data_IF_826356605340
#
_entry.id   IF_826356605340
#
_cell.length_a   1.000
_cell.length_b   1.000
_cell.length_c   1.000
_cell.angle_alpha   90.00
_cell.angle_beta   90.00
_cell.angle_gamma   90.00
#
_symmetry.space_group_name_H-M   'P 1'
#
loop_
_entity.id
_entity.type
_entity.pdbx_description
1 polymer ?
#
# COMPACT_ATOMS: atom_id res chain seq x y z
N UNK A 1 -27.16 -8.82 -22.97
CA UNK A 1 -25.77 -8.17 -22.04
C UNK A 1 -25.85 -8.66 -20.63
N UNK A 2 -24.91 -9.17 -20.36
CA UNK A 2 -24.92 -9.88 -19.21
C UNK A 2 -24.84 -8.75 -18.12
N UNK A 3 -25.92 -8.58 -16.83
CA UNK A 3 -26.46 -8.24 -16.47
C UNK A 3 -25.30 -7.76 -15.14
N UNK A 4 -24.15 -8.35 -15.39
CA UNK A 4 -22.66 -8.07 -14.47
C UNK A 4 -22.03 -7.27 -15.36
N UNK A 5 -21.85 -6.98 -16.50
CA UNK A 5 -21.52 -6.33 -17.40
C UNK A 5 -20.61 -4.96 -16.94
N UNK A 6 -21.69 -3.98 -16.32
CA UNK A 6 -21.24 -2.77 -16.03
C UNK A 6 -21.47 -2.85 -14.39
N UNK A 7 -22.01 -3.99 -13.75
CA UNK A 7 -22.28 -3.85 -12.14
C UNK A 7 -21.22 -4.93 -11.97
N UNK A 8 -20.24 -4.56 -10.66
CA UNK A 8 -19.00 -5.13 -10.44
C UNK A 8 -19.68 -5.55 -9.19
N UNK A 9 -20.25 -4.92 -8.03
CA UNK A 9 -20.51 -4.95 -7.20
C UNK A 9 -21.86 -6.13 -7.14
N UNK A 10 -22.83 -6.23 -7.52
CA UNK A 10 -23.19 -7.20 -7.85
C UNK A 10 -22.89 -8.70 -8.76
N UNK A 11 -21.90 -8.19 -9.14
CA UNK A 11 -21.03 -9.86 -9.34
C UNK A 11 -20.10 -10.05 -8.63
N UNK A 12 -19.42 -9.43 -7.47
CA UNK A 12 -19.09 -9.54 -6.30
C UNK A 12 -19.83 -10.21 -5.59
N UNK A 13 -21.12 -10.06 -5.49
CA UNK A 13 -21.79 -10.50 -4.21
C UNK A 13 -22.78 -12.09 -5.03
N UNK A 14 -23.06 -11.75 -6.35
CA UNK A 14 -23.94 -12.77 -6.39
C UNK A 14 -22.59 -13.89 -7.13
N UNK A 15 -21.36 -13.63 -7.68
CA UNK A 15 -20.17 -14.52 -8.11
C UNK A 15 -19.19 -14.84 -7.61
N UNK A 16 -18.77 -14.10 -6.24
CA UNK A 16 -17.66 -14.16 -5.85
C UNK A 16 -17.16 -14.53 -4.24
N UNK A 17 -16.97 -15.38 -3.97
CA UNK A 17 -17.06 -16.24 -2.64
C UNK A 17 -15.43 -15.92 -2.05
N UNK A 18 -15.04 -15.64 -1.00
CA UNK A 18 -14.22 -15.05 -0.26
C UNK A 18 -14.36 -15.69 1.57
N UNK A 19 -12.96 -15.75 1.81
CA UNK A 19 -13.05 -16.40 3.42
C UNK A 19 -12.92 -15.32 4.53
N UNK A 20 -14.16 -15.44 4.82
CA UNK A 20 -14.39 -14.70 6.36
C UNK A 20 -13.33 -14.46 7.36
N UNK A 21 -12.59 -13.33 7.38
CA UNK A 21 -11.44 -13.16 8.33
C UNK A 21 -11.50 -13.64 9.94
N UNK A 22 -13.19 -13.38 10.18
CA UNK A 22 -13.03 -13.58 11.49
C UNK A 22 -13.40 -14.69 12.25
N UNK A 23 -14.36 -16.04 10.98
CA UNK A 23 -14.53 -17.20 11.25
C UNK A 23 -14.08 -18.06 10.18
N UNK A 24 -13.62 -17.42 9.70
CA UNK A 24 -12.67 -18.36 8.34
C UNK A 24 -13.84 -19.19 7.39
N UNK A 25 -14.88 -18.91 7.29
CA UNK A 25 -16.20 -18.93 6.42
C UNK A 25 -16.04 -18.64 5.02
N UNK A 26 -16.24 -19.79 4.29
CA UNK A 26 -16.60 -18.87 2.98
C UNK A 26 -17.92 -18.04 3.08
N UNK A 27 -17.87 -16.82 2.41
CA UNK A 27 -19.19 -15.94 2.20
C UNK A 27 -18.59 -14.99 1.09
N UNK A 28 -20.40 -14.43 0.75
CA UNK A 28 -19.66 -13.82 -0.59
C UNK A 28 -19.28 -12.59 -0.58
N UNK A 29 -18.74 -12.23 -1.85
CA UNK A 29 -17.64 -10.85 -1.71
C UNK A 29 -19.05 -9.98 -1.26
N UNK A 30 -19.04 -9.16 -0.36
CA UNK A 30 -19.81 -7.56 -0.22
C UNK A 30 -18.78 -6.87 0.18
N UNK A 31 -18.46 -5.87 -1.19
CA UNK A 31 -17.30 -5.05 -0.71
C UNK A 31 -17.79 -4.50 0.95
N UNK A 32 -16.65 -3.88 1.39
CA UNK A 32 -16.82 -2.87 2.76
C UNK A 32 -16.75 -1.59 2.31
N UNK A 33 -16.98 -0.77 3.19
CA UNK A 33 -16.86 0.72 3.27
C UNK A 33 -15.54 1.24 2.14
N UNK A 34 -13.75 0.85 3.05
CA UNK A 34 -12.93 1.38 2.16
C UNK A 34 -13.01 0.95 0.76
N UNK A 35 -13.24 -0.36 0.64
CA UNK A 35 -13.19 -0.63 -0.98
C UNK A 35 -14.20 0.17 -1.75
N UNK A 36 -15.53 0.14 -1.43
CA UNK A 36 -16.25 0.66 -2.18
C UNK A 36 -16.22 2.06 -2.82
N UNK A 37 -15.10 2.95 -1.50
CA UNK A 37 -14.11 4.45 -1.76
C UNK A 37 -13.48 4.20 -2.98
N UNK A 38 -12.57 2.64 -2.70
CA UNK A 38 -11.16 2.73 -3.59
C UNK A 38 -11.73 2.02 -4.94
N UNK A 39 -13.01 1.54 -4.70
CA UNK A 39 -13.88 0.40 -6.38
C UNK A 39 -14.27 2.13 -7.01
N UNK A 40 -14.90 3.08 -6.15
CA UNK A 40 -15.62 4.57 -7.20
C UNK A 40 -14.48 4.93 -7.51
N UNK A 41 -13.20 4.93 -7.45
CA UNK A 41 -12.04 5.73 -8.30
C UNK A 41 -11.70 4.94 -9.40
N UNK A 42 -11.48 3.91 -9.55
CA UNK A 42 -11.61 2.60 -10.22
C UNK A 42 -12.52 2.96 -11.30
N UNK A 43 -13.72 3.10 -11.08
CA UNK A 43 -14.87 3.09 -11.93
C UNK A 43 -14.63 4.28 -12.38
N UNK A 44 -14.59 4.75 -12.14
CA UNK A 44 -14.75 7.18 -12.44
C UNK A 44 -13.58 6.94 -13.70
N UNK A 45 -12.54 6.40 -13.58
CA UNK A 45 -11.70 6.21 -14.38
C UNK A 45 -12.07 4.88 -15.65
N UNK A 46 -12.89 4.26 -15.35
CA UNK A 46 -13.30 3.17 -16.43
C UNK A 46 -15.00 3.97 -17.03
N UNK A 47 -15.73 4.77 -16.36
CA UNK A 47 -16.60 5.34 -16.87
C UNK A 47 -16.16 6.65 -17.65
N UNK A 48 -15.44 7.19 -17.33
CA UNK A 48 -14.37 8.16 -18.52
C UNK A 48 -13.63 7.68 -19.47
N UNK A 49 -14.03 6.20 -19.57
CA UNK A 49 -13.15 5.82 -20.98
C UNK A 49 -11.66 5.78 -20.47
N UNK A 50 -10.86 6.26 -19.63
CA UNK A 50 -9.27 6.25 -19.27
C UNK A 50 -8.60 4.78 -18.84
N UNK A 51 -7.36 5.07 -18.93
CA UNK A 51 -6.57 3.89 -18.34
C UNK A 51 -7.05 3.85 -16.68
N UNK A 52 -7.02 2.88 -16.22
CA UNK A 52 -7.25 2.46 -14.61
C UNK A 52 -5.77 2.72 -14.08
N UNK A 53 -5.69 3.75 -13.78
CA UNK A 53 -3.95 3.75 -12.83
C UNK A 53 -4.02 4.62 -11.43
N UNK A 54 -3.76 3.73 -10.43
CA UNK A 54 -4.07 3.88 -9.06
C UNK A 54 -2.55 3.77 -8.14
N UNK A 55 -2.18 4.64 -7.11
CA UNK A 55 -1.11 4.24 -6.13
C UNK A 55 -1.97 4.21 -5.20
N UNK A 56 -2.10 3.18 -4.32
CA UNK A 56 -3.37 3.17 -3.30
C UNK A 56 -2.00 2.57 -1.61
N UNK A 57 -1.87 3.86 -0.58
CA UNK A 57 -1.21 3.38 0.72
C UNK A 57 -2.43 3.46 1.72
N UNK A 58 -2.03 2.43 2.25
CA UNK A 58 -3.01 1.59 3.09
C UNK A 58 -2.80 1.37 4.69
N UNK A 59 -3.61 1.47 5.77
CA UNK A 59 -2.97 0.83 6.93
C UNK A 59 -2.84 -1.01 6.88
N UNK A 60 -3.07 -1.42 6.91
CA UNK A 60 -2.69 -3.18 7.48
C UNK A 60 -4.63 -3.93 7.14
N UNK A 61 -4.54 -4.50 6.28
CA UNK A 61 -5.52 -5.89 6.75
C UNK A 61 -7.08 -5.36 6.78
N UNK A 62 -7.18 -4.42 5.52
CA UNK A 62 -8.59 -4.23 5.14
C UNK A 62 -9.18 -5.02 3.68
N UNK A 63 -8.20 -5.63 3.13
CA UNK A 63 -8.87 -6.31 2.17
C UNK A 63 -8.81 -5.69 0.75
N UNK A 64 -7.63 -4.57 0.39
CA UNK A 64 -7.71 -3.87 -0.91
C UNK A 64 -6.88 -5.10 -2.31
N UNK A 65 -6.16 -5.74 -1.48
CA UNK A 65 -5.43 -6.58 -2.71
C UNK A 65 -6.60 -7.54 -2.81
N UNK A 66 -7.55 -8.20 -2.25
CA UNK A 66 -9.13 -9.18 -2.87
C UNK A 66 -9.46 -8.00 -3.39
N UNK A 67 -9.89 -6.82 -3.33
CA UNK A 67 -10.56 -5.89 -4.54
C UNK A 67 -9.86 -5.62 -5.60
N UNK A 68 -8.55 -5.45 -6.25
CA UNK A 68 -7.52 -5.01 -6.96
C UNK A 68 -7.54 -7.03 -7.79
N UNK A 69 -7.84 -7.93 -6.88
CA UNK A 69 -7.47 -9.25 -7.62
C UNK A 69 -8.98 -9.50 -8.14
N UNK A 70 -9.98 -9.35 -7.54
CA UNK A 70 -11.63 -9.80 -7.97
C UNK A 70 -12.10 -8.37 -9.02
N UNK A 71 -11.51 -7.33 -9.44
CA UNK A 71 -11.51 -6.41 -10.19
C UNK A 71 -11.08 -6.89 -11.43
N UNK A 72 -9.71 -7.31 -11.14
CA UNK A 72 -8.80 -7.75 -12.38
C UNK A 72 -9.73 -9.10 -13.11
N UNK A 73 -9.88 -9.91 -12.15
CA UNK A 73 -11.05 -11.07 -12.31
C UNK A 73 -11.96 -10.54 -13.10
N UNK A 74 -12.96 -9.93 -12.94
CA UNK A 74 -14.38 -9.45 -13.50
C UNK A 74 -13.95 -9.47 -14.89
N UNK A 75 -12.65 -8.43 -14.86
CA UNK A 75 -12.69 -7.89 -16.51
C UNK A 75 -11.93 -8.77 -17.49
N UNK A 76 -11.06 -10.40 -16.78
CA UNK A 76 -11.29 -11.22 -17.54
C UNK A 76 -12.11 -12.40 -17.41
N UNK A 77 -12.95 -12.47 -16.90
CA UNK A 77 -14.40 -13.48 -16.27
C UNK A 77 -15.65 -13.04 -17.36
N UNK A 78 -15.68 -11.15 -17.12
CA UNK A 78 -17.00 -10.98 -17.78
C UNK A 78 -16.87 -10.05 -18.90
N UNK A 79 -15.83 -8.77 -18.84
CA UNK A 79 -15.90 -7.95 -19.73
C UNK A 79 -15.19 -7.99 -20.88
N UNK A 80 -13.98 -8.85 -20.60
CA UNK A 80 -13.03 -9.22 -22.02
C UNK A 80 -12.24 -10.94 -22.11
N UNK A 81 -11.76 -10.96 -23.77
CA UNK A 81 -11.26 -12.20 -23.39
C UNK A 81 -9.50 -12.12 -24.31
N UNK A 82 -8.80 -12.99 -23.67
CA UNK A 82 -7.44 -12.53 -24.01
C UNK A 82 -6.61 -11.46 -23.49
N UNK A 83 -7.31 -10.74 -22.25
CA UNK A 83 -7.00 -9.70 -21.39
C UNK A 83 -6.09 -10.34 -19.94
N UNK A 84 -4.44 -10.68 -20.93
CA UNK A 84 -3.73 -10.74 -19.50
C UNK A 84 -3.53 -10.28 -18.80
N UNK A 85 -2.91 -10.45 -17.60
CA UNK A 85 -2.11 -10.27 -15.88
C UNK A 85 -1.16 -10.16 -15.59
N UNK A 86 -0.69 -9.56 -14.69
CA UNK A 86 0.51 -10.08 -13.96
C UNK A 86 0.08 -9.43 -12.57
N UNK A 87 0.36 -10.82 -11.70
CA UNK A 87 0.64 -10.31 -10.04
C UNK A 87 2.19 -9.96 -9.57
N UNK A 88 2.77 -8.96 -9.18
CA UNK A 88 4.27 -9.07 -8.63
C UNK A 88 3.84 -8.48 -7.41
N UNK A 89 4.33 -9.39 -6.59
CA UNK A 89 4.85 -8.73 -4.82
C UNK A 89 6.35 -9.03 -4.71
N UNK A 90 6.24 -9.04 -3.79
CA UNK A 90 7.48 -8.28 -2.96
C UNK A 90 8.23 -9.93 -3.32
N UNK A 91 7.57 -10.63 -2.73
CA UNK A 91 8.45 -12.08 -2.76
C UNK A 91 7.49 -12.80 -3.89
N UNK A 92 7.88 -14.00 -3.76
CA UNK A 92 7.10 -14.79 -4.75
C UNK A 92 6.02 -15.70 -4.22
N UNK A 93 6.14 -15.55 -3.17
CA UNK A 93 5.00 -16.81 -1.78
C UNK A 93 3.51 -15.38 -1.85
N UNK A 94 3.97 -14.35 -1.72
CA UNK A 94 2.74 -13.04 -1.59
C UNK A 94 2.23 -13.61 -3.14
N UNK A 95 3.06 -13.12 -4.07
CA UNK A 95 2.07 -13.03 -5.66
C UNK A 95 1.04 -14.54 -5.49
N UNK A 96 1.85 -15.58 -5.20
CA UNK A 96 1.24 -17.04 -4.90
C UNK A 96 -0.18 -16.91 -4.15
N UNK A 97 -0.34 -16.44 -2.95
CA UNK A 97 -1.02 -16.24 -1.99
C UNK A 97 -2.51 -15.22 -2.73
N UNK A 98 -1.90 -14.43 -3.30
CA UNK A 98 -2.84 -13.78 -4.08
C UNK A 98 -3.50 -13.94 -5.10
N UNK A 99 -2.73 -14.72 -6.46
CA UNK A 99 -3.31 -15.43 -7.21
C UNK A 99 -4.18 -16.70 -5.95
N UNK A 100 -3.91 -17.40 -5.30
CA UNK A 100 -5.08 -18.28 -5.13
C UNK A 100 -6.33 -18.02 -4.76
N UNK A 101 -6.64 -16.87 -4.22
CA UNK A 101 -7.75 -16.34 -4.28
C UNK A 101 -8.97 -15.96 -5.72
N UNK A 102 -7.89 -15.71 -6.39
CA UNK A 102 -8.77 -16.11 -8.02
C UNK A 102 -8.83 -17.74 -8.34
N UNK A 103 -7.89 -18.72 -8.10
CA UNK A 103 -8.07 -19.85 -8.08
C UNK A 103 -9.35 -20.25 -7.58
N UNK A 104 -9.63 -19.65 -6.39
CA UNK A 104 -10.70 -20.29 -5.46
C UNK A 104 -12.41 -19.36 -6.43
N UNK A 105 -12.00 -18.23 -6.92
CA UNK A 105 -13.04 -17.91 -7.31
C UNK A 105 -13.25 -18.54 -8.90
N UNK A 106 -12.26 -18.95 -9.50
CA UNK A 106 -12.59 -19.87 -10.41
C UNK A 106 -13.32 -21.42 -10.26
N UNK A 107 -13.11 -22.06 -9.28
CA UNK A 107 -13.65 -23.18 -8.74
C UNK A 107 -15.06 -22.97 -8.37
N UNK A 108 -15.51 -21.70 -7.48
CA UNK A 108 -16.20 -21.66 -6.73
C UNK A 108 -17.27 -20.46 -7.78
N UNK A 109 -17.15 -20.50 -9.25
CA UNK A 109 -17.99 -19.32 -9.90
C UNK A 109 -19.18 -20.28 -10.46
N UNK A 110 -20.15 -19.11 -10.47
CA UNK A 110 -21.52 -20.05 -11.01
C UNK A 110 -21.37 -20.81 -12.12
N UNK A 111 -21.93 -22.10 -12.08
CA UNK A 111 -21.82 -23.18 -13.26
C UNK A 111 -22.67 -22.38 -14.26
N UNK A 112 -23.65 -21.93 -14.38
CA UNK A 112 -24.59 -20.81 -15.18
C UNK A 112 -23.80 -19.77 -15.90
N UNK A 113 -22.69 -19.38 -15.56
CA UNK A 113 -22.06 -18.40 -15.93
C UNK A 113 -20.70 -18.53 -16.93
N UNK A 114 -20.54 -19.73 -16.72
CA UNK A 114 -19.61 -20.84 -17.20
C UNK A 114 -19.61 -21.30 -18.80
N UNK A 115 -19.63 -19.98 -19.64
CA UNK A 115 -20.07 -20.48 -21.01
C UNK A 115 -19.13 -21.45 -21.95
N UNK A 116 -19.34 -22.06 -22.67
CA UNK A 116 -19.04 -23.03 -23.02
C UNK A 116 -18.78 -24.88 -22.33
N UNK A 117 -17.29 -24.77 -22.64
CA UNK A 117 -16.74 -26.38 -21.39
C UNK A 117 -16.89 -25.83 -20.21
N UNK A 118 -17.48 -26.25 -19.17
CA UNK A 118 -17.06 -25.37 -17.73
C UNK A 118 -16.27 -25.68 -17.10
N UNK A 119 -15.03 -27.12 -17.98
CA UNK A 119 -13.93 -27.81 -17.23
C UNK A 119 -12.48 -26.82 -17.60
N UNK A 120 -13.13 -25.39 -18.62
CA UNK A 120 -12.52 -24.62 -18.94
C UNK A 120 -12.43 -23.54 -18.50
N UNK A 121 -13.14 -23.14 -17.16
CA UNK A 121 -13.39 -22.55 -16.58
C UNK A 121 -12.18 -22.71 -15.20
N UNK A 122 -10.47 -23.03 -15.35
CA UNK A 122 -9.64 -23.10 -14.12
C UNK A 122 -8.71 -22.43 -14.81
N UNK A 123 -7.72 -22.81 -13.62
CA UNK A 123 -6.28 -22.41 -14.23
C UNK A 123 -5.74 -23.91 -15.08
N UNK A 124 -5.20 -23.64 -15.96
CA UNK A 124 -3.96 -24.51 -16.43
C UNK A 124 -3.10 -24.00 -16.81
N UNK A 125 -1.87 -24.49 -16.75
CA UNK A 125 -0.46 -24.41 -17.14
C UNK A 125 -0.30 -24.01 -18.48
N UNK A 126 0.30 -22.94 -18.38
CA UNK A 126 0.65 -22.18 -20.39
C UNK A 126 2.41 -22.79 -20.80
N UNK A 127 1.78 -23.86 -21.67
CA UNK A 127 3.45 -23.90 -22.12
C UNK A 127 3.99 -24.64 -21.21
N UNK A 128 5.52 -24.10 -21.14
CA UNK A 128 6.40 -24.67 -20.18
C UNK A 128 6.83 -23.64 -19.40
N UNK A 129 6.12 -22.62 -19.29
CA UNK A 129 6.08 -21.70 -18.04
C UNK A 129 5.83 -22.09 -16.59
N UNK A 130 6.55 -21.84 -15.86
CA UNK A 130 6.36 -22.12 -14.20
C UNK A 130 5.65 -21.15 -13.13
N UNK A 131 5.54 -19.98 -14.20
CA UNK A 131 4.95 -18.58 -13.52
C UNK A 131 3.35 -18.20 -13.93
N UNK A 132 3.50 -18.74 -15.36
CA UNK A 132 2.21 -18.36 -16.29
C UNK A 132 0.86 -19.27 -16.09
N UNK A 133 0.17 -18.99 -15.76
CA UNK A 133 -1.19 -19.53 -15.68
C UNK A 133 -2.26 -19.27 -16.74
N UNK A 134 -3.35 -19.76 -17.32
CA UNK A 134 -3.94 -19.44 -18.74
C UNK A 134 -5.58 -19.72 -18.35
N UNK A 135 -6.32 -19.50 -18.73
CA UNK A 135 -7.98 -19.70 -18.67
C UNK A 135 -8.30 -20.01 -19.76
N UNK A 136 -8.40 -21.30 -20.55
CA UNK A 136 -8.78 -21.52 -21.71
C UNK A 136 -10.37 -21.04 -22.40
N UNK A 137 -11.45 -21.20 -21.25
CA UNK A 137 -12.83 -20.49 -21.57
C UNK A 137 -12.27 -18.77 -21.61
N UNK A 138 -11.52 -18.16 -21.31
CA UNK A 138 -11.26 -16.54 -21.44
C UNK A 138 -10.16 -15.96 -22.33
N UNK A 139 -9.32 -17.03 -22.54
CA UNK A 139 -7.83 -16.92 -23.79
C UNK A 139 -6.73 -16.13 -22.97
N UNK A 140 -7.24 -15.95 -21.24
CA UNK A 140 -6.97 -15.04 -20.84
C UNK A 140 -5.57 -15.61 -19.24
N UNK A 141 -4.38 -15.07 -19.75
CA UNK A 141 -2.96 -15.63 -18.96
C UNK A 141 -3.13 -14.59 -17.26
N UNK A 142 -2.77 -15.24 -16.39
CA UNK A 142 -2.12 -14.58 -15.25
C UNK A 142 -0.94 -15.26 -15.32
N UNK A 143 -0.27 -14.09 -14.69
CA UNK A 143 1.43 -14.36 -14.54
C UNK A 143 2.01 -13.72 -13.42
N UNK A 144 2.32 -14.88 -12.20
CA UNK A 144 3.32 -14.43 -11.20
C UNK A 144 4.81 -13.62 -11.28
N UNK A 145 4.80 -12.69 -10.65
CA UNK A 145 6.45 -12.23 -10.72
C UNK A 145 6.84 -12.08 -8.93
N UNK A 146 7.98 -11.76 -8.30
CA UNK A 146 8.49 -11.20 -7.57
C UNK A 146 9.49 -10.07 -7.80
N UNK A 147 9.54 -9.09 -6.92
CA UNK A 147 9.86 -7.92 -7.16
C UNK A 147 11.67 -8.51 -6.47
N UNK A 148 12.05 -9.49 -6.35
CA UNK A 148 13.29 -10.09 -5.80
C UNK A 148 13.94 -10.93 -7.33
N UNK A 149 13.27 -10.95 -8.41
CA UNK A 149 13.37 -11.68 -9.43
C UNK A 149 12.56 -11.56 -10.93
N UNK A 150 13.28 -10.11 -11.25
CA UNK A 150 12.67 -9.14 -11.85
C UNK A 150 12.74 -9.66 -13.62
N UNK A 151 13.45 -10.25 -13.88
CA UNK A 151 13.44 -11.19 -15.28
C UNK A 151 12.05 -12.11 -15.46
N UNK A 152 11.45 -12.50 -14.79
CA UNK A 152 9.82 -13.31 -15.27
C UNK A 152 8.85 -11.69 -15.25
N UNK A 153 9.33 -11.00 -15.88
CA UNK A 153 8.21 -9.97 -16.04
C UNK A 153 8.31 -9.45 -17.47
N UNK A 154 9.35 -9.48 -18.10
CA UNK A 154 10.33 -8.89 -19.01
C UNK A 154 8.93 -9.28 -20.70
N UNK A 155 8.84 -8.80 -21.79
CA UNK A 155 8.02 -9.99 -22.64
C UNK A 155 6.88 -9.93 -22.71
N UNK A 156 5.93 -9.77 -21.56
CA UNK A 156 4.34 -10.11 -21.29
C UNK A 156 3.55 -9.17 -22.30
N UNK A 157 2.65 -9.46 -22.58
CA UNK A 157 1.54 -9.25 -23.14
C UNK A 157 0.35 -8.79 -22.36
N UNK A 158 1.10 -7.77 -21.68
CA UNK A 158 0.26 -7.59 -20.72
C UNK A 158 -1.17 -6.04 -20.62
N UNK A 159 -2.25 -6.46 -19.81
CA UNK A 159 -3.43 -5.50 -20.10
C UNK A 159 -3.54 -5.10 -18.08
N UNK A 160 -3.38 -5.90 -17.75
CA UNK A 160 -3.31 -5.52 -16.17
C UNK A 160 -1.95 -5.96 -15.43
N UNK A 161 -1.49 -5.16 -14.13
CA UNK A 161 -0.97 -5.39 -13.49
C UNK A 161 -1.35 -5.18 -11.74
N UNK A 162 -1.24 -5.69 -10.97
CA UNK A 162 -1.14 -5.30 -9.26
C UNK A 162 0.13 -5.94 -9.12
N UNK A 163 0.82 -4.22 -8.67
CA UNK A 163 2.19 -4.47 -7.58
C UNK A 163 1.83 -4.26 -6.20
N UNK A 164 1.98 -5.41 -5.78
CA UNK A 164 1.69 -5.52 -4.11
C UNK A 164 2.84 -5.42 -2.90
N UNK A 165 2.78 -4.23 -1.91
CA UNK A 165 3.67 -4.34 -1.59
C UNK A 165 5.20 -3.10 -2.11
N UNK A 166 4.83 -2.47 -2.60
CA UNK A 166 5.64 -1.51 -3.46
C UNK A 166 6.90 -1.11 -3.02
N UNK A 167 6.56 -0.13 -1.81
CA UNK A 167 7.28 0.43 -0.92
C UNK A 167 8.57 -0.52 -0.06
N UNK A 168 8.18 -1.69 -0.26
CA UNK A 168 9.45 -2.92 0.33
C UNK A 168 10.28 -3.46 -1.09
N UNK A 169 9.73 -2.84 -1.75
CA UNK A 169 10.84 -3.70 -2.61
C UNK A 169 12.32 -3.08 -3.25
N UNK A 170 13.12 -3.57 -3.12
CA UNK A 170 14.41 -3.57 -3.26
C UNK A 170 15.20 -3.61 -2.29
N UNK A 171 14.14 -3.44 -0.96
CA UNK A 171 14.88 -3.87 0.10
C UNK A 171 16.31 -2.43 0.65
N UNK A 172 17.17 -2.05 0.15
CA UNK A 172 18.62 -1.58 0.25
C UNK A 172 18.78 -0.43 -1.00
N UNK A 173 18.31 -0.90 -2.56
CA UNK A 173 18.35 0.07 -4.03
C UNK A 173 16.85 0.76 -4.60
N UNK A 174 16.57 1.38 -4.19
CA UNK A 174 15.44 2.02 -4.44
C UNK A 174 14.95 2.25 -5.78
N UNK A 175 16.51 2.31 -6.92
CA UNK A 175 16.76 2.08 -8.32
C UNK A 175 15.89 0.68 -8.58
N UNK A 176 16.42 -0.31 -8.17
CA UNK A 176 15.60 -1.73 -8.32
C UNK A 176 14.05 -1.60 -8.60
N UNK A 177 13.55 -0.92 -7.80
CA UNK A 177 11.85 -0.82 -7.52
C UNK A 177 11.60 0.04 -9.19
N UNK A 178 11.91 1.09 -8.58
CA UNK A 178 11.34 1.82 -9.93
C UNK A 178 11.99 1.36 -11.45
N UNK A 179 13.29 0.62 -11.70
CA UNK A 179 13.18 -0.62 -12.98
C UNK A 179 12.56 -1.67 -13.30
N UNK A 180 11.64 -1.87 -12.50
CA UNK A 180 10.95 -3.10 -12.23
C UNK A 180 9.39 -2.15 -12.63
N UNK A 181 8.94 -1.04 -11.96
CA UNK A 181 7.70 -0.81 -12.08
C UNK A 181 7.53 -0.34 -13.26
N UNK A 182 8.79 0.46 -13.53
CA UNK A 182 8.90 0.88 -15.03
C UNK A 182 8.94 -0.13 -16.16
N UNK A 183 9.62 -1.17 -16.47
CA UNK A 183 9.30 -2.25 -17.02
C UNK A 183 7.68 -2.77 -17.01
N UNK A 184 7.16 -2.78 -16.11
CA UNK A 184 6.13 -3.60 -16.13
C UNK A 184 4.65 -2.20 -16.71
N UNK A 185 4.90 -1.19 -15.79
CA UNK A 185 3.70 -0.16 -16.41
C UNK A 185 3.82 0.16 -17.91
N UNK A 186 5.43 0.31 -18.46
CA UNK A 186 6.29 0.60 -19.75
C UNK A 186 5.03 -0.46 -20.66
N UNK A 187 4.80 -1.69 -20.57
CA UNK A 187 4.46 -2.68 -21.43
C UNK A 187 3.01 -2.41 -21.73
N UNK A 188 2.40 -1.93 -20.36
CA UNK A 188 0.89 -1.62 -20.29
C UNK A 188 0.22 -0.42 -21.11
N UNK A 189 -0.26 -0.75 -22.07
CA UNK A 189 -0.93 0.46 -23.17
C UNK A 189 -1.22 1.26 -21.98
N UNK A 190 -1.94 2.80 -22.43
CA UNK A 190 -2.35 4.22 -21.80
C UNK A 190 -3.96 3.95 -22.69
N UNK A 191 -4.57 2.77 -22.46
CA UNK A 191 -6.03 2.26 -23.17
C UNK A 191 -7.16 2.00 -22.01
N UNK A 192 -8.17 2.45 -22.60
CA UNK A 192 -9.30 2.43 -21.52
C UNK A 192 -9.03 0.56 -21.46
N UNK A 193 -9.98 0.58 -20.32
CA UNK A 193 -9.83 -0.89 -19.72
C UNK A 193 -8.30 -1.82 -19.80
N UNK A 194 -7.63 -1.02 -19.32
CA UNK A 194 -5.93 -1.34 -18.99
C UNK A 194 -5.58 -0.93 -17.54
N UNK A 195 -5.58 -1.85 -16.82
CA UNK A 195 -4.88 -1.49 -14.87
C UNK A 195 -3.33 -1.53 -14.80
N UNK A 196 -3.35 -0.58 -13.88
CA UNK A 196 -1.96 -0.61 -12.93
C UNK A 196 -2.25 0.13 -11.86
N UNK A 197 -2.15 -1.14 -10.65
CA UNK A 197 -2.80 -0.60 -9.52
C UNK A 197 -1.10 -0.92 -8.62
N UNK A 198 -0.81 -0.10 -7.95
CA UNK A 198 0.09 0.08 -7.21
C UNK A 198 -0.08 0.14 -5.40
N UNK A 199 0.28 -0.80 -4.69
CA UNK A 199 -0.49 -0.81 -3.04
C UNK A 199 0.79 -1.17 -2.58
N UNK A 200 0.07 -0.83 -1.19
CA UNK A 200 1.55 -0.77 -0.42
C UNK A 200 1.30 -0.48 1.04
N UNK A 201 1.80 -0.67 2.67
CA UNK A 201 1.57 -0.05 3.76
C UNK A 201 3.02 0.77 3.58
N UNK A 202 3.25 1.86 4.23
CA UNK A 202 4.27 2.64 3.91
C UNK A 202 5.62 1.75 4.53
N UNK A 203 6.42 2.50 4.30
CA UNK A 203 8.50 1.59 4.66
C UNK A 203 9.18 2.93 4.75
N UNK A 204 8.70 4.08 5.53
CA UNK A 204 9.75 5.30 5.43
C UNK A 204 9.64 6.25 4.28
N UNK A 205 10.17 7.27 4.16
CA UNK A 205 10.23 8.08 3.55
C UNK A 205 11.48 8.00 2.57
N UNK A 206 11.61 8.37 1.14
CA UNK A 206 12.64 8.65 0.27
C UNK A 206 12.98 7.09 -0.52
N UNK A 207 11.74 6.55 0.05
CA UNK A 207 11.87 4.86 -1.27
C UNK A 207 10.93 5.33 -2.38
N UNK A 208 10.96 4.64 -3.55
CA UNK A 208 10.32 4.49 -4.82
C UNK A 208 8.66 4.24 -4.26
N UNK A 209 8.28 4.06 -3.71
CA UNK A 209 6.73 4.22 -3.40
C UNK A 209 6.42 5.63 -3.09
N UNK A 210 6.98 5.98 -2.01
CA UNK A 210 6.38 7.70 -1.56
C UNK A 210 7.05 8.48 -2.55
N UNK A 211 8.43 8.65 -3.15
CA UNK A 211 8.39 9.58 -4.28
C UNK A 211 7.45 9.56 -5.30
N UNK A 212 6.65 8.55 -5.63
CA UNK A 212 6.02 7.95 -6.67
C UNK A 212 4.26 8.62 -6.24
N UNK A 213 3.82 8.43 -4.99
CA UNK A 213 3.05 8.70 -3.59
C UNK A 213 3.36 10.17 -4.21
N UNK A 214 4.22 11.04 -3.60
CA UNK A 214 3.83 12.76 -4.03
C UNK A 214 4.08 13.01 -4.81
N UNK A 215 4.16 12.48 -5.99
CA UNK A 215 3.77 12.52 -7.71
C UNK A 215 2.76 12.48 -7.69
N UNK A 216 1.97 11.74 -7.60
CA UNK A 216 0.32 11.36 -7.64
C UNK A 216 -0.01 12.59 -7.06
N UNK A 217 -0.08 12.31 -5.82
CA UNK A 217 -0.69 13.94 -4.74
C UNK A 217 -0.40 15.22 -5.20
N UNK A 218 0.91 15.28 -5.98
CA UNK A 218 1.10 16.94 -7.04
C UNK A 218 0.52 16.91 -8.38
N UNK A 219 -0.25 15.70 -8.82
CA UNK A 219 -0.42 15.76 -10.45
C UNK A 219 0.50 15.17 -11.48
N UNK A 220 1.51 15.27 -10.83
CA UNK A 220 2.83 14.33 -11.68
C UNK A 220 2.88 13.19 -12.06
N UNK A 221 2.08 12.16 -11.76
CA UNK A 221 1.87 10.94 -11.91
C UNK A 221 0.47 10.33 -12.91
N UNK A 222 0.90 9.38 -13.23
CA UNK A 222 -0.28 9.51 -14.11
C UNK A 222 -1.28 8.15 -13.46
N UNK A 223 -1.00 8.22 -11.76
CA UNK A 223 -1.71 7.36 -10.54
C UNK A 223 -2.46 8.19 -10.31
N UNK A 224 -3.79 7.94 -9.74
CA UNK A 224 -4.59 8.43 -8.96
C UNK A 224 -4.17 7.99 -7.68
N UNK A 225 -3.69 9.07 -6.11
CA UNK A 225 -3.41 9.10 -5.14
C UNK A 225 -4.34 8.25 -4.59
N UNK A 226 -4.44 6.97 -3.17
CA UNK A 226 -5.79 6.74 -2.75
C UNK A 226 -5.41 6.21 -1.28
N UNK A 227 -5.44 6.43 0.14
CA UNK A 227 -4.79 6.27 1.09
C UNK A 227 -6.14 6.10 1.96
N UNK A 228 -6.02 4.75 2.82
CA UNK A 228 -6.98 3.81 3.29
C UNK A 228 -6.59 3.88 4.99
N UNK A 229 -7.05 5.04 5.61
CA UNK A 229 -6.51 4.83 7.17
C UNK A 229 -7.37 3.81 7.87
N UNK A 230 -6.64 3.42 9.13
CA UNK A 230 -7.43 2.34 9.50
C UNK A 230 -8.96 2.41 10.19
N UNK A 231 -9.57 3.97 10.42
CA UNK A 231 -10.53 4.28 11.24
C UNK A 231 -11.52 4.68 9.67
N UNK A 232 -11.26 3.98 8.70
CA UNK A 232 -12.71 3.45 7.84
C UNK A 232 -12.75 2.57 7.54
N UNK A 233 -11.88 1.25 8.61
CA UNK A 233 -12.18 -0.10 8.19
C UNK A 233 -12.70 -0.60 9.46
N UNK A 234 -14.28 -1.70 9.29
CA UNK A 234 -14.97 -2.09 10.06
C UNK A 234 -14.72 -2.79 11.48
N UNK A 235 -13.80 -3.32 10.93
CA UNK A 235 -12.74 -4.39 12.08
C UNK A 235 -12.03 -3.93 13.00
N UNK A 236 -12.06 -2.60 12.91
CA UNK A 236 -11.01 -1.50 13.93
C UNK A 236 -12.16 -0.51 14.73
N UNK A 237 -12.87 -1.27 14.74
CA UNK A 237 -13.99 -0.54 15.79
C UNK A 237 -14.75 -1.47 16.98
N UNK A 238 -14.83 -0.77 18.15
CA UNK A 238 -15.43 -1.37 19.19
C UNK A 238 -16.37 -1.14 19.78
N UNK A 239 -17.70 -1.59 19.92
CA UNK A 239 -18.62 -0.92 20.52
C UNK A 239 -18.65 -0.40 21.81
N UNK A 240 -19.21 0.75 22.37
CA UNK A 240 -19.09 1.45 23.60
C UNK A 240 -20.25 1.77 24.05
N UNK A 241 -20.21 1.07 25.56
CA UNK A 241 -21.41 1.65 26.50
C UNK A 241 -21.63 2.44 26.59
N UNK A 242 -22.83 3.19 26.87
CA UNK A 242 -22.76 4.40 27.28
C UNK A 242 -22.42 4.90 29.21
N UNK A 243 -22.71 3.84 30.04
CA UNK A 243 -21.68 3.90 31.44
C UNK A 243 -20.67 3.80 31.17
N UNK A 244 -19.89 3.63 30.18
CA UNK A 244 -18.22 3.53 29.96
C UNK A 244 -17.80 4.79 29.13
N UNK A 245 -18.72 5.76 28.19
CA UNK A 245 -18.54 6.51 27.16
C UNK A 245 -17.61 7.15 28.06
N UNK A 246 -18.24 8.14 29.49
CA UNK A 246 -17.78 9.56 30.08
C UNK A 246 -16.51 8.98 30.54
N UNK A 247 -16.11 7.52 31.25
CA UNK A 247 -14.81 7.43 31.57
C UNK A 247 -13.53 7.05 30.42
N UNK A 248 -14.05 6.51 29.14
CA UNK A 248 -13.32 6.12 28.35
C UNK A 248 -12.83 7.94 27.59
N UNK A 249 -13.67 8.44 27.34
CA UNK A 249 -13.76 10.06 27.25
C UNK A 249 -12.44 10.71 28.00
N UNK A 250 -12.66 10.50 29.00
CA UNK A 250 -12.08 11.18 30.21
C UNK A 250 -10.62 10.40 30.37
N UNK A 251 -10.03 8.97 29.82
CA UNK A 251 -8.90 8.45 29.69
C UNK A 251 -7.79 8.56 28.22
N UNK A 252 -8.76 8.98 27.34
CA UNK A 252 -8.00 9.30 26.28
C UNK A 252 -6.94 10.51 26.19
N UNK A 253 -5.89 10.20 25.27
CA UNK A 253 -4.85 10.95 25.93
C UNK A 253 -5.00 12.32 24.44
N UNK A 254 -3.91 12.95 24.21
CA UNK A 254 -4.36 13.98 23.56
C UNK A 254 -4.41 14.00 21.76
N UNK A 255 -3.53 13.08 21.63
CA UNK A 255 -3.31 12.56 20.36
C UNK A 255 -4.59 11.38 20.24
N UNK A 256 -5.63 10.74 20.54
CA UNK A 256 -6.51 9.56 20.50
C UNK A 256 -7.69 10.68 20.98
N UNK A 257 -7.30 11.80 21.63
CA UNK A 257 -8.59 13.53 20.84
C UNK A 257 -8.54 14.29 20.16
N UNK A 258 -7.28 14.12 19.77
CA UNK A 258 -7.07 15.12 18.08
C UNK A 258 -7.72 13.77 16.93
N UNK A 259 -7.69 12.23 16.80
CA UNK A 259 -8.60 11.93 16.27
C UNK A 259 -9.71 12.47 16.04
N UNK A 260 -10.61 12.25 17.22
CA UNK A 260 -12.19 12.73 16.96
C UNK A 260 -12.25 14.63 16.63
N UNK A 261 -11.44 15.65 17.32
CA UNK A 261 -11.55 16.40 16.88
C UNK A 261 -11.14 17.15 15.75
N UNK A 262 -10.08 16.34 15.07
CA UNK A 262 -9.46 16.78 13.96
C UNK A 262 -9.96 16.08 12.51
N UNK A 263 -9.98 14.72 12.84
CA UNK A 263 -10.58 13.81 11.53
C UNK A 263 -11.99 13.27 11.84
N UNK A 264 -12.70 13.58 12.72
CA UNK A 264 -14.34 13.34 12.97
C UNK A 264 -14.03 11.83 13.30
N UNK A 265 -13.14 10.70 13.50
CA UNK A 265 -13.22 9.08 14.31
C UNK A 265 -14.06 9.33 15.19
N UNK A 266 -15.08 8.12 15.11
CA UNK A 266 -16.22 7.69 15.96
C UNK A 266 -15.52 7.34 16.88
N UNK A 267 -16.44 7.85 18.17
CA UNK A 267 -15.39 6.83 19.70
C UNK A 267 -15.46 5.16 19.49
N UNK A 268 -16.60 5.00 18.74
CA UNK A 268 -16.05 3.19 18.73
C UNK A 268 -14.69 2.91 18.29
N UNK A 269 -14.67 3.39 17.35
CA UNK A 269 -12.95 3.61 16.12
C UNK A 269 -11.93 3.93 17.45
N UNK A 270 -11.75 5.06 18.08
CA UNK A 270 -10.79 5.54 18.73
C UNK A 270 -10.93 4.56 20.11
N UNK A 271 -12.11 3.80 20.62
CA UNK A 271 -12.03 3.04 21.91
C UNK A 271 -11.39 1.72 21.43
N UNK A 272 -11.22 1.40 20.67
CA UNK A 272 -10.69 0.40 19.15
C UNK A 272 -8.90 0.58 19.64
N UNK A 273 -8.74 1.89 18.78
CA UNK A 273 -7.38 2.46 19.30
C UNK A 273 -7.07 2.85 20.36
N UNK A 274 -7.37 2.99 21.70
CA UNK A 274 -7.01 3.01 22.94
C UNK A 274 -6.36 1.61 23.27
N UNK A 275 -7.65 0.95 23.25
CA UNK A 275 -7.33 -0.60 23.62
C UNK A 275 -6.16 -1.78 23.07
N UNK A 276 -6.10 -1.04 21.37
CA UNK A 276 -5.23 -1.69 20.64
C UNK A 276 -3.66 -1.04 21.01
N UNK A 277 -3.66 0.40 20.96
CA UNK A 277 -2.83 1.00 21.47
C UNK A 277 -1.90 -0.01 22.60
N UNK A 278 -2.20 -0.73 23.75
CA UNK A 278 -1.85 -1.05 24.55
C UNK A 278 -0.69 -2.09 24.37
N UNK A 279 -0.82 -2.96 22.93
CA UNK A 279 0.04 -4.16 22.23
C UNK A 279 1.30 -3.50 21.63
N UNK A 280 1.48 -1.63 21.82
CA UNK A 280 2.61 -1.53 20.90
C UNK A 280 3.44 -0.28 22.18
N UNK A 281 4.76 0.03 22.12
CA UNK A 281 5.45 0.30 22.88
C UNK A 281 5.50 1.86 22.82
N UNK A 282 5.20 2.23 21.45
CA UNK A 282 4.94 3.92 21.27
C UNK A 282 3.64 4.25 20.15
N UNK A 283 3.13 5.12 20.48
CA UNK A 283 2.55 5.87 19.53
C UNK A 283 2.90 5.64 18.09
N UNK A 284 4.18 6.15 17.61
CA UNK A 284 5.20 5.81 16.64
C UNK A 284 5.00 4.50 16.34
N UNK A 285 5.38 3.26 16.62
CA UNK A 285 4.77 1.54 16.13
C UNK A 285 3.63 1.51 16.25
N UNK A 286 2.18 2.23 16.69
CA UNK A 286 1.17 2.13 16.87
C UNK A 286 0.21 2.28 14.79
N UNK A 287 0.87 4.18 14.82
CA UNK A 287 0.72 5.01 13.60
C UNK A 287 1.37 4.09 12.40
N UNK A 288 2.45 3.00 12.69
CA UNK A 288 3.63 2.82 11.40
C UNK A 288 2.31 1.74 11.21
N UNK A 289 1.72 1.07 12.21
CA UNK A 289 0.53 -0.46 11.24
C UNK A 289 -0.27 -0.20 11.14
N UNK A 290 -1.17 1.58 12.16
CA UNK A 290 -2.28 1.81 11.68
C UNK A 290 -2.52 3.22 11.51
N UNK A 291 -1.94 4.15 10.75
CA UNK A 291 -1.66 5.23 10.49
C UNK A 291 -2.97 5.88 9.92
N UNK A 292 -3.34 7.33 10.49
CA UNK A 292 -4.64 7.97 10.60
C UNK A 292 -4.60 9.12 9.33
N UNK A 293 -3.06 9.39 8.73
CA UNK A 293 -2.99 9.76 7.96
C UNK A 293 -1.75 9.31 6.72
N UNK A 294 -1.72 9.97 5.66
CA UNK A 294 -0.57 9.49 4.59
C UNK A 294 0.55 9.28 5.00
N UNK A 295 1.03 11.50 5.46
CA UNK A 295 1.68 11.86 6.74
C UNK A 295 2.31 10.95 7.07
N UNK A 296 1.29 10.60 8.06
CA UNK A 296 1.58 10.05 9.30
C UNK A 296 2.44 8.26 9.08
N UNK A 297 1.88 7.81 8.15
CA UNK A 297 2.10 6.07 7.19
C UNK A 297 3.97 6.52 7.04
N UNK A 298 4.04 7.65 6.63
CA UNK A 298 5.14 7.52 5.91
C UNK A 298 6.20 8.23 7.14
N UNK A 299 5.81 9.28 7.55
CA UNK A 299 6.96 9.75 9.40
C UNK A 299 7.23 8.38 9.91
N UNK A 300 5.66 7.49 10.19
CA UNK A 300 5.77 6.60 11.04
C UNK A 300 6.56 5.19 11.32
N UNK A 301 6.91 4.72 9.57
CA UNK A 301 7.17 3.64 9.19
C UNK A 301 8.85 3.34 8.89
N UNK A 302 9.55 4.42 8.91
CA UNK A 302 10.65 4.16 8.32
C UNK A 302 11.76 3.64 9.61
N UNK A 303 13.17 3.69 9.50
CA UNK A 303 14.04 3.43 10.41
C UNK A 303 14.23 4.56 10.69
N UNK A 304 14.10 4.68 12.20
CA UNK A 304 14.05 5.49 12.65
C UNK A 304 16.02 6.32 12.98
N UNK A 305 16.35 6.64 12.21
CA UNK A 305 18.44 6.94 12.05
C UNK A 305 18.23 7.25 13.79
N UNK A 306 17.55 7.94 14.37
CA UNK A 306 17.39 8.25 16.08
C UNK A 306 16.15 8.00 16.34
N UNK A 307 16.57 7.20 17.73
CA UNK A 307 15.48 6.95 18.62
C UNK A 307 14.57 8.37 18.96
N UNK A 308 14.02 8.86 18.53
CA UNK A 308 12.94 9.90 18.70
C UNK A 308 13.07 10.13 20.54
N UNK A 309 12.56 9.22 21.09
CA UNK A 309 12.69 9.10 22.62
C UNK A 309 14.06 9.36 23.03
N UNK A 310 14.92 9.02 22.78
CA UNK A 310 16.09 9.35 23.06
C UNK A 310 16.65 10.74 22.53
N UNK A 311 16.26 11.72 21.22
CA UNK A 311 16.21 12.77 20.97
C UNK A 311 15.49 13.88 21.95
N UNK A 312 14.24 13.18 22.70
CA UNK A 312 13.26 14.04 23.57
C UNK A 312 14.22 14.02 24.90
N UNK A 313 14.84 13.00 25.27
CA UNK A 313 15.67 13.13 26.50
C UNK A 313 17.07 13.70 26.09
N UNK A 314 17.91 14.21 24.98
CA UNK A 314 19.16 14.70 25.16
C UNK A 314 18.56 16.32 25.17
N UNK A 315 17.64 16.62 24.64
CA UNK A 315 16.91 17.82 24.59
C UNK A 315 16.55 18.09 26.07
N UNK A 316 16.43 17.74 26.61
CA UNK A 316 15.97 17.53 27.90
C UNK A 316 17.15 17.52 29.10
N UNK A 317 18.08 16.67 28.66
CA UNK A 317 19.26 16.74 29.84
C UNK A 317 20.52 18.37 29.09
N UNK A 318 20.43 18.37 27.75
CA UNK A 318 21.23 19.82 27.67
C UNK A 318 21.12 20.77 28.22
N UNK A 319 19.81 21.40 28.87
CA UNK A 319 19.00 22.03 29.65
C UNK A 319 19.40 21.68 31.60
N UNK A 320 19.73 21.09 31.81
CA UNK A 320 20.16 20.93 33.58
C UNK A 320 21.83 20.38 33.02
N UNK A 321 23.08 21.02 33.30
CA UNK A 321 23.89 20.98 33.12
C UNK A 321 24.77 21.16 31.88
N UNK A 322 25.31 22.30 31.67
CA UNK A 322 26.71 22.57 31.20
C UNK A 322 27.68 23.42 31.74
N UNK A 323 28.28 23.26 32.74
CA UNK A 323 29.19 23.95 32.91
C UNK A 323 30.43 23.61 32.42
N UNK A 324 30.99 24.95 31.58
CA UNK A 324 31.74 25.01 30.45
C UNK A 324 32.51 23.82 29.90
N UNK A 325 31.79 23.87 28.11
CA UNK A 325 32.38 22.34 27.53
C UNK A 325 33.25 23.44 26.23
N UNK A 326 34.42 23.46 26.35
CA UNK A 326 35.41 23.69 25.21
C UNK A 326 35.36 22.85 24.19
N UNK A 327 33.59 22.36 23.65
CA UNK A 327 33.50 21.86 22.99
C UNK A 327 33.85 22.23 21.73
N UNK A 328 34.96 21.84 20.11
CA UNK A 328 35.12 22.26 18.73
C UNK A 328 34.20 21.42 18.20
N UNK A 329 33.35 22.32 17.41
CA UNK A 329 32.53 21.54 17.04
C UNK A 329 33.29 21.61 15.14
N UNK A 330 33.64 20.51 14.68
CA UNK A 330 34.08 20.24 13.06
C UNK A 330 32.73 20.02 12.27
N UNK A 331 32.16 20.63 11.51
CA UNK A 331 31.34 20.44 10.22
C UNK A 331 31.93 20.00 8.85
N UNK A 332 32.37 18.95 8.15
CA UNK A 332 32.77 18.14 7.08
C UNK A 332 31.95 18.33 6.29
N UNK A 333 31.88 19.05 5.12
CA UNK A 333 30.79 19.04 4.12
C UNK A 333 31.71 18.73 2.90
N UNK A 334 31.25 17.70 2.45
CA UNK A 334 31.88 16.98 1.32
C UNK A 334 31.83 17.52 0.09
N UNK A 335 32.42 18.49 -0.86
CA UNK A 335 32.52 19.40 -2.00
C UNK A 335 31.98 18.37 -3.13
N UNK A 336 31.21 18.59 -3.94
CA UNK A 336 30.93 17.78 -5.22
C UNK A 336 32.28 17.61 -6.30
N UNK A 337 32.29 16.66 -6.81
CA UNK A 337 33.01 16.42 -7.84
C UNK A 337 34.93 16.26 -7.99
N UNK A 338 34.80 15.63 -6.95
CA UNK A 338 36.57 15.39 -6.45
C UNK A 338 37.46 16.40 -6.12
N UNK A 339 36.53 17.86 -5.63
CA UNK A 339 37.60 18.09 -4.85
C UNK A 339 37.89 17.96 -3.43
N UNK A 340 38.65 18.49 -2.73
CA UNK A 340 38.91 18.08 -0.86
C UNK A 340 38.03 18.99 0.12
N UNK A 341 37.45 18.09 0.89
CA UNK A 341 36.43 18.36 1.56
C UNK A 341 36.50 19.85 2.00
N UNK A 342 35.35 20.89 2.51
CA UNK A 342 35.98 21.95 3.39
C UNK A 342 35.63 21.81 4.90
N UNK A 343 36.93 21.88 5.47
CA UNK A 343 36.48 21.38 7.21
C UNK A 343 36.03 23.39 7.57
N UNK A 344 35.05 23.34 8.14
CA UNK A 344 34.87 24.38 8.80
C UNK A 344 34.55 24.29 10.55
N UNK A 345 35.36 24.58 11.32
CA UNK A 345 35.59 24.67 12.89
C UNK A 345 35.05 26.17 13.12
N UNK A 346 34.44 25.50 14.26
CA UNK A 346 33.71 26.72 15.26
C UNK A 346 34.14 26.54 16.85
N UNK A 347 34.60 27.50 17.32
CA UNK A 347 35.22 27.15 18.81
C UNK A 347 34.14 28.10 19.06
N UNK A 348 33.16 27.59 19.98
CA UNK A 348 32.50 28.60 21.15
C UNK A 348 33.14 29.72 22.01
N UNK A 349 33.97 30.54 21.64
CA UNK A 349 34.36 31.86 22.63
C UNK A 349 34.22 32.77 21.70
N UNK A 350 33.10 33.95 22.16
CA UNK A 350 33.30 35.51 21.32
C UNK A 350 33.95 35.62 20.38
N UNK A 351 33.66 35.62 19.61
CA UNK A 351 34.37 35.93 18.19
C UNK A 351 34.53 35.05 17.07
N UNK A 352 33.89 34.76 16.25
CA UNK A 352 33.95 33.82 14.84
C UNK A 352 34.91 34.21 13.78
N UNK A 353 36.01 33.76 13.87
CA UNK A 353 37.00 33.78 12.32
C UNK A 353 36.74 32.75 12.06
N UNK A 354 36.70 32.58 10.72
CA UNK A 354 36.65 32.05 10.07
C UNK A 354 38.39 31.75 9.02
N UNK A 355 38.64 30.77 9.78
CA UNK A 355 40.17 30.54 8.30
C UNK A 355 39.77 29.56 7.91
N UNK A 356 39.35 29.63 6.47
CA UNK A 356 40.03 28.25 5.17
C UNK A 356 41.18 28.07 4.82
N UNK A 357 41.76 27.04 5.23
CA UNK A 357 42.84 26.37 5.13
C UNK A 357 42.77 25.85 3.82
N UNK A 358 43.76 25.70 3.05
CA UNK A 358 43.56 25.93 1.74
C UNK A 358 44.30 24.35 1.27
#
# INVERSE_FOLDING_TARGET
MNRYYEDFELWCRECVTITDKLTGRPIPFTLNAPQRRVLAVLEQQRHAHRPLRLILLKARQWGGSTLVQVYMAWMQLVRRTGWNSLICGHVKDASANIRGMYSRLLRDYPIELKTDNPRDWTFVPYEKSQNMSHIPARDCRVTLASAQSPDGVRGGDYAMAHLSEVAFWGDDDWSTAEKIVRTIAGSIPMEPETLVVMESTANGEGNYFHAEWMRAVNGQSDKVAVFVPWHEIEIYSRPVADEERASLIASLDDYERSLMLDLNVSLEHVAWYHDKRREYTSHYQMMAEYPSTAEEAFASSGQALFDVDRLGRIGRTAAEGVTETHARLVSLIPGDGGKMPHLIALSGVGGGEVMLLD
#
